data_IF_163955305070
#
_entry.id   IF_163955305070
#
_cell.length_a   1.000
_cell.length_b   1.000
_cell.length_c   1.000
_cell.angle_alpha   90.00
_cell.angle_beta   90.00
_cell.angle_gamma   90.00
#
_symmetry.space_group_name_H-M   'P 1'
#
loop_
_entity.id
_entity.type
_entity.pdbx_description
1 polymer ?
#
# COMPACT_ATOMS: atom_id res chain seq x y z
N UNK A 1 10.73 8.30 -13.81
CA UNK A 1 9.73 8.88 -13.72
C UNK A 1 8.63 8.91 -15.01
N UNK A 2 8.98 9.34 -15.71
CA UNK A 2 8.16 9.55 -16.77
C UNK A 2 7.35 8.19 -17.44
N UNK A 3 8.11 7.21 -17.38
CA UNK A 3 7.62 5.73 -17.86
C UNK A 3 6.57 5.27 -17.00
N UNK A 4 6.68 5.69 -15.56
CA UNK A 4 6.02 5.37 -14.53
C UNK A 4 4.71 5.61 -14.67
N UNK A 5 4.63 7.16 -14.60
CA UNK A 5 3.44 8.00 -14.88
C UNK A 5 2.85 7.48 -16.29
N UNK A 6 3.23 7.22 -17.05
CA UNK A 6 2.79 6.76 -18.39
C UNK A 6 2.02 5.56 -18.27
N UNK A 7 2.66 4.75 -17.60
CA UNK A 7 2.14 3.35 -17.17
C UNK A 7 0.55 3.73 -16.39
N UNK A 8 0.74 4.25 -14.92
CA UNK A 8 -0.18 4.53 -14.31
C UNK A 8 -0.76 5.70 -15.05
N UNK A 9 -2.15 4.89 -15.86
CA UNK A 9 -3.00 6.14 -16.70
C UNK A 9 -4.10 5.38 -16.32
N UNK A 10 -4.85 6.97 -15.63
CA UNK A 10 -5.87 6.99 -14.35
C UNK A 10 -7.27 6.94 -14.99
N UNK A 11 -7.17 6.57 -15.81
CA UNK A 11 -8.71 6.69 -16.70
C UNK A 11 -9.64 5.21 -15.99
N UNK A 12 -8.87 4.34 -16.21
CA UNK A 12 -9.16 3.37 -15.64
C UNK A 12 -9.95 2.84 -13.88
N UNK A 13 -9.44 3.53 -13.18
CA UNK A 13 -9.09 3.44 -11.75
C UNK A 13 -9.41 4.54 -10.98
N UNK A 14 -9.28 4.60 -9.79
CA UNK A 14 -9.86 5.75 -9.22
C UNK A 14 -8.84 5.96 -7.64
N UNK A 15 -8.29 4.63 -7.32
CA UNK A 15 -7.26 5.07 -6.28
C UNK A 15 -6.31 4.56 -6.81
N UNK A 16 -5.18 4.26 -7.14
CA UNK A 16 -3.65 3.77 -6.84
C UNK A 16 -2.87 4.17 -5.95
N UNK A 17 -1.85 3.29 -5.61
CA UNK A 17 -0.80 3.56 -4.45
C UNK A 17 0.05 1.90 -4.59
N UNK A 18 1.17 1.89 -3.99
CA UNK A 18 2.00 0.90 -3.75
C UNK A 18 1.19 0.20 -2.65
N UNK A 19 1.20 -1.33 -2.65
CA UNK A 19 1.53 -2.36 -1.39
C UNK A 19 0.09 -2.81 -0.88
N UNK A 20 -0.69 -2.51 -1.94
CA UNK A 20 -2.66 -2.66 -1.80
C UNK A 20 -2.04 -4.20 -1.39
N UNK A 21 -2.79 -4.61 0.12
CA UNK A 21 -3.17 -5.72 -0.12
C UNK A 21 -4.01 -5.72 1.64
N UNK A 22 -5.04 -7.24 1.38
CA UNK A 22 -6.25 -7.69 2.22
C UNK A 22 -5.54 -8.05 3.68
N UNK A 23 -6.50 -7.40 4.76
CA UNK A 23 -6.21 -7.81 6.09
C UNK A 23 -5.77 -9.32 6.14
N UNK A 24 -6.46 -10.10 5.59
CA UNK A 24 -6.24 -11.69 5.69
C UNK A 24 -5.20 -11.99 5.09
N UNK A 25 -4.66 -11.27 4.19
CA UNK A 25 -3.01 -11.71 3.52
C UNK A 25 -1.87 -10.88 4.41
N UNK A 26 -2.00 -10.36 5.51
CA UNK A 26 -1.13 -9.48 6.19
C UNK A 26 -1.49 -9.13 7.66
N UNK A 27 -2.34 -9.69 8.22
CA UNK A 27 -2.50 -9.57 9.69
C UNK A 27 -1.69 -9.51 10.51
N UNK A 28 -0.46 -10.69 10.32
CA UNK A 28 0.12 -10.62 11.65
C UNK A 28 1.41 -9.60 11.28
N UNK A 29 1.61 -9.01 10.61
CA UNK A 29 2.59 -8.39 10.00
C UNK A 29 2.47 -6.76 9.96
N UNK A 30 1.39 -6.01 10.34
CA UNK A 30 1.20 -4.91 10.33
C UNK A 30 0.49 -4.09 11.87
N UNK A 31 1.00 -3.92 12.89
CA UNK A 31 0.46 -3.63 13.96
C UNK A 31 -1.04 -2.53 14.25
N UNK A 32 -1.10 -1.76 12.72
CA UNK A 32 -2.02 -0.55 13.07
C UNK A 32 -3.66 -1.26 12.60
N UNK A 33 -3.77 -2.75 11.99
CA UNK A 33 -4.76 -3.16 12.20
C UNK A 33 -5.66 -3.37 13.46
N UNK A 34 -4.85 -3.34 14.36
CA UNK A 34 -5.68 -3.55 15.83
C UNK A 34 -6.16 -2.01 15.97
N UNK A 35 -5.62 -0.75 15.82
CA UNK A 35 -6.10 0.70 15.83
C UNK A 35 -7.30 0.99 14.86
N UNK A 36 -7.45 0.23 13.72
CA UNK A 36 -8.76 1.09 12.61
C UNK A 36 -9.83 0.27 13.25
N UNK A 37 -10.91 1.52 13.56
CA UNK A 37 -12.51 1.12 13.34
C UNK A 37 -13.33 1.80 12.13
N UNK A 38 -14.18 0.84 11.76
CA UNK A 38 -14.88 1.64 10.37
C UNK A 38 -16.29 0.61 10.82
N UNK A 39 -16.89 1.06 10.14
CA UNK A 39 -18.72 0.71 10.14
C UNK A 39 -18.33 -0.69 9.10
N UNK A 40 -17.38 -1.96 8.90
CA UNK A 40 -17.23 -2.57 7.70
C UNK A 40 -16.55 -3.72 8.52
N UNK A 41 -16.90 -4.99 7.94
CA UNK A 41 -16.05 -6.26 8.54
C UNK A 41 -14.78 -5.98 8.40
N UNK A 42 -13.89 -6.56 9.46
CA UNK A 42 -12.34 -6.54 9.30
C UNK A 42 -11.77 -7.00 8.15
N UNK A 43 -12.12 -8.54 7.98
CA UNK A 43 -12.14 -9.27 6.80
C UNK A 43 -12.17 -7.99 5.22
N UNK A 44 -12.88 -7.25 5.51
CA UNK A 44 -13.07 -5.97 4.52
C UNK A 44 -11.82 -5.16 4.29
N UNK A 45 -11.29 -4.88 5.03
CA UNK A 45 -10.09 -3.75 5.38
C UNK A 45 -8.53 -4.25 4.21
N UNK A 46 -8.39 -2.94 3.64
CA UNK A 46 -7.21 -3.55 2.98
C UNK A 46 -6.10 -2.00 3.42
N UNK A 47 -4.90 -2.42 3.21
CA UNK A 47 -4.05 -1.43 3.80
C UNK A 47 -3.42 -1.44 2.12
N UNK A 48 -2.59 0.23 2.16
CA UNK A 48 -1.55 0.53 1.38
C UNK A 48 -0.61 1.41 1.53
N UNK A 49 0.30 1.20 0.69
CA UNK A 49 1.17 2.13 1.17
C UNK A 49 1.28 3.61 0.16
N UNK A 50 0.83 5.02 0.73
CA UNK A 50 0.60 6.10 0.13
C UNK A 50 1.49 6.76 -0.36
N UNK A 51 2.88 6.53 -0.20
CA UNK A 51 3.97 7.34 -0.55
C UNK A 51 3.42 8.04 -1.96
N UNK A 52 3.46 7.30 -2.67
CA UNK A 52 3.29 7.72 -4.18
C UNK A 52 1.41 7.09 -4.37
N UNK A 53 0.31 8.12 -4.77
CA UNK A 53 -0.83 7.52 -4.68
C UNK A 53 -1.55 8.82 -5.70
N UNK A 54 -2.02 8.42 -6.60
CA UNK A 54 -3.18 9.16 -7.23
C UNK A 54 -4.93 8.37 -6.98
N UNK A 55 -5.80 9.38 -6.83
CA UNK A 55 -6.92 9.52 -6.56
C UNK A 55 -7.61 10.45 -7.33
N UNK A 56 -8.95 9.62 -8.21
CA UNK A 56 -9.45 10.74 -8.95
C UNK A 56 -10.20 11.59 -8.34
N UNK A 57 -10.77 12.38 -8.91
CA UNK A 57 -11.80 13.10 -8.29
C UNK A 57 -13.56 12.76 -7.51
N UNK A 58 -13.62 11.61 -8.29
CA UNK A 58 -15.16 11.28 -7.63
C UNK A 58 -14.41 10.39 -6.45
N UNK A 59 -13.44 9.43 -6.25
CA UNK A 59 -13.06 9.10 -5.44
C UNK A 59 -12.58 9.45 -4.01
N UNK A 60 -12.08 10.94 -4.45
CA UNK A 60 -11.61 12.47 -3.42
C UNK A 60 -13.07 12.61 -3.05
N UNK A 61 -14.29 12.84 -3.51
CA UNK A 61 -15.63 13.60 -2.90
C UNK A 61 -16.09 12.51 -2.31
N UNK A 62 -16.26 11.32 -2.60
CA UNK A 62 -16.97 10.19 -1.57
C UNK A 62 -15.94 10.06 -0.86
N UNK A 63 -14.49 9.85 -0.84
CA UNK A 63 -14.02 9.60 0.62
C UNK A 63 -14.28 10.97 1.61
N UNK A 64 -14.52 12.13 1.64
CA UNK A 64 -14.57 13.36 2.10
C UNK A 64 -15.99 13.09 2.85
N UNK A 65 -17.05 12.76 1.97
CA UNK A 65 -18.29 12.80 2.47
C UNK A 65 -18.83 11.48 2.96
N UNK A 66 -18.20 10.12 2.93
CA UNK A 66 -17.79 8.48 3.08
C UNK A 66 -16.89 8.72 4.72
N UNK A 67 -15.45 9.72 4.59
CA UNK A 67 -15.10 9.77 6.07
C UNK A 67 -15.74 10.70 6.88
N UNK A 68 -16.13 12.04 6.25
CA UNK A 68 -16.68 12.99 7.36
C UNK A 68 -18.35 13.12 7.69
N UNK A 69 -18.71 12.36 7.34
CA UNK A 69 -19.98 11.91 8.25
C UNK A 69 -20.07 11.07 9.27
N UNK A 70 -20.68 11.51 10.41
CA UNK A 70 -21.05 10.92 11.32
C UNK A 70 -21.79 9.72 11.64
N UNK A 71 -22.22 9.66 10.41
CA UNK A 71 -23.03 8.33 10.12
C UNK A 71 -21.93 7.21 9.92
N UNK A 72 -20.99 7.26 9.46
CA UNK A 72 -19.40 5.98 9.30
C UNK A 72 -18.47 6.76 9.88
N UNK A 73 -18.09 6.59 11.12
CA UNK A 73 -16.90 6.50 12.08
C UNK A 73 -16.18 5.78 11.59
N UNK A 74 -15.10 6.14 10.60
CA UNK A 74 -14.03 5.49 10.42
C UNK A 74 -12.87 6.46 11.26
N UNK A 75 -11.59 5.62 11.71
CA UNK A 75 -10.75 5.96 13.06
C UNK A 75 -9.41 5.23 12.82
N UNK A 76 -8.12 5.82 12.68
CA UNK A 76 -7.29 5.05 12.69
C UNK A 76 -6.14 5.18 11.64
N UNK A 77 -5.57 4.39 10.59
CA UNK A 77 -4.68 4.58 9.95
C UNK A 77 -4.90 4.73 8.56
N UNK A 78 -4.09 6.25 8.23
CA UNK A 78 -4.85 6.78 6.53
C UNK A 78 -4.40 5.14 5.72
N UNK A 79 -3.56 4.85 6.00
CA UNK A 79 -3.45 3.47 4.78
C UNK A 79 -4.31 2.43 5.01
N UNK A 80 -5.11 1.92 5.86
CA UNK A 80 -6.39 1.81 5.72
C UNK A 80 -7.43 2.17 5.34
N UNK A 81 -7.48 3.25 5.56
CA UNK A 81 -8.93 4.33 6.09
C UNK A 81 -9.26 4.57 4.59
N UNK A 82 -7.88 4.91 3.57
CA UNK A 82 -8.66 5.31 2.12
C UNK A 82 -9.30 4.55 1.27
N UNK A 83 -8.05 3.04 1.12
CA UNK A 83 -8.11 1.56 0.02
C UNK A 83 -9.35 1.19 1.13
N UNK A 84 -10.00 1.59 2.24
CA UNK A 84 -10.89 0.35 2.77
C UNK A 84 -12.36 1.10 2.37
N UNK A 85 -12.43 2.51 2.96
CA UNK A 85 -13.79 3.21 2.22
C UNK A 85 -13.77 3.41 1.26
N UNK A 86 -12.77 3.62 -0.13
CA UNK A 86 -13.04 3.88 -1.42
C UNK A 86 -13.34 2.31 -2.10
N UNK A 87 -12.86 1.02 -1.42
CA UNK A 87 -13.59 -0.37 -1.55
C UNK A 87 -14.88 -0.48 -1.52
N UNK A 88 -14.99 -0.04 -0.46
CA UNK A 88 -16.70 -0.19 -0.28
C UNK A 88 -17.72 0.56 -0.75
N UNK A 89 -16.88 1.91 -0.97
CA UNK A 89 -18.25 2.46 -1.96
C UNK A 89 -17.97 1.84 -3.57
N UNK A 90 -17.36 0.92 -3.83
CA UNK A 90 -17.20 0.23 -5.46
C UNK A 90 -16.38 0.73 -6.12
N UNK A 91 -15.37 1.93 -5.77
CA UNK A 91 -14.46 2.23 -6.47
C UNK A 91 -13.35 1.05 -6.82
N UNK A 92 -12.90 1.28 -8.47
CA UNK A 92 -11.62 0.53 -9.00
C UNK A 92 -10.13 1.06 -8.10
N UNK A 93 -9.90 0.00 -7.66
CA UNK A 93 -8.51 0.18 -6.81
C UNK A 93 -7.43 -0.70 -7.36
N UNK A 94 -6.31 0.00 -7.57
CA UNK A 94 -4.86 -0.90 -8.13
C UNK A 94 -3.76 -0.47 -7.35
N UNK A 95 -2.99 -1.55 -7.41
CA UNK A 95 -1.80 -1.49 -6.66
C UNK A 95 -0.74 -1.01 -7.93
N UNK A 96 0.11 -0.06 -7.57
CA UNK A 96 1.16 0.13 -8.72
C UNK A 96 2.57 -0.71 -9.09
N UNK A 97 2.52 -1.76 -8.39
CA UNK A 97 3.19 -2.70 -8.89
C UNK A 97 2.59 -4.13 -7.88
N UNK A 98 4.04 -4.72 -7.24
CA UNK A 98 3.83 -5.68 -6.11
C UNK A 98 3.30 -6.65 -7.14
N UNK A 99 2.77 -7.95 -6.13
CA UNK A 99 2.08 -9.28 -6.45
C UNK A 99 0.54 -9.64 -6.20
N UNK A 100 -0.22 -8.49 -5.69
CA UNK A 100 -1.53 -8.50 -5.25
C UNK A 100 -1.96 -8.89 -6.50
N UNK A 101 -3.39 -9.47 -5.53
CA UNK A 101 -4.76 -9.24 -6.34
C UNK A 101 -5.05 -8.30 -7.37
N UNK A 102 -4.65 -6.68 -6.76
CA UNK A 102 -4.69 -5.48 -6.69
C UNK A 102 -3.54 -5.04 -8.18
N UNK A 103 -2.75 -6.05 -8.38
CA UNK A 103 -1.94 -5.37 -9.65
C UNK A 103 -1.83 -6.57 -10.88
N UNK A 104 -2.51 -6.30 -11.79
CA UNK A 104 -2.56 -6.64 -12.84
C UNK A 104 -0.93 -7.41 -13.38
N UNK A 105 -1.44 -8.60 -14.02
CA UNK A 105 -0.23 -9.33 -13.95
C UNK A 105 0.59 -9.23 -14.68
N UNK A 106 0.30 -8.60 -15.81
CA UNK A 106 1.66 -8.14 -16.32
C UNK A 106 2.19 -6.90 -16.08
N UNK A 107 1.98 -6.53 -14.49
CA UNK A 107 2.72 -5.24 -14.57
C UNK A 107 3.40 -5.75 -12.69
N UNK A 108 3.21 -7.11 -12.80
CA UNK A 108 4.05 -7.54 -11.39
C UNK A 108 4.95 -7.28 -11.40
N UNK A 109 5.67 -6.26 -10.36
CA UNK A 109 7.12 -6.11 -10.62
C UNK A 109 7.99 -5.21 -10.68
N UNK A 110 7.26 -4.78 -11.86
CA UNK A 110 7.76 -3.77 -13.02
C UNK A 110 8.18 -2.47 -11.93
N UNK A 111 7.83 -1.63 -11.41
CA UNK A 111 8.29 -0.60 -10.56
C UNK A 111 8.34 -0.58 -8.91
N UNK A 112 7.49 -1.60 -8.49
CA UNK A 112 7.54 -2.16 -7.12
C UNK A 112 7.50 -3.37 -6.62
N UNK A 113 8.41 -4.04 -5.63
CA UNK A 113 8.38 -5.16 -5.14
C UNK A 113 8.02 -5.21 -4.16
N UNK A 114 6.59 -5.80 -3.66
CA UNK A 114 6.68 -6.32 -2.14
C UNK A 114 6.27 -7.45 -2.22
N UNK A 115 6.60 -8.19 -1.15
CA UNK A 115 6.03 -9.60 -1.40
C UNK A 115 5.12 -10.01 0.05
N UNK A 116 4.69 -9.25 0.60
CA UNK A 116 3.55 -9.14 1.71
C UNK A 116 2.67 -9.42 1.42
N UNK A 117 1.81 -10.52 1.72
CA UNK A 117 0.83 -11.01 1.47
C UNK A 117 0.90 -12.47 0.50
N UNK A 118 2.29 -12.41 -0.14
CA UNK A 118 2.52 -13.62 -1.37
C UNK A 118 2.95 -15.22 -0.52
N UNK A 119 3.33 -15.47 0.70
CA UNK A 119 3.40 -16.21 2.02
C UNK A 119 5.27 -16.65 1.50
N UNK A 120 5.86 -15.71 0.21
CA UNK A 120 7.18 -15.71 0.22
C UNK A 120 7.87 -14.51 1.08
N UNK A 121 9.55 -14.93 1.89
CA UNK A 121 9.88 -14.16 2.44
C UNK A 121 10.41 -12.93 1.73
N UNK A 122 10.00 -11.64 2.59
CA UNK A 122 10.41 -10.31 2.08
C UNK A 122 12.00 -10.46 2.01
N UNK A 123 12.32 -11.24 1.23
CA UNK A 123 13.73 -11.26 0.55
C UNK A 123 14.65 -9.69 -0.44
N UNK A 124 15.46 -10.09 -0.89
CA UNK A 124 16.52 -8.92 -1.40
C UNK A 124 16.05 -8.19 -2.39
N UNK A 125 14.78 -8.69 -2.90
CA UNK A 125 14.26 -8.46 -4.03
C UNK A 125 12.78 -7.40 -3.88
N UNK A 126 13.04 -7.52 -2.26
CA UNK A 126 11.70 -6.54 -1.19
C UNK A 126 12.47 -4.73 -2.10
N UNK A 127 11.29 -3.90 -2.45
CA UNK A 127 11.35 -2.28 -2.20
C UNK A 127 11.44 -1.48 -1.47
N UNK A 128 10.91 -2.78 -0.18
CA UNK A 128 10.88 -2.33 1.06
C UNK A 128 11.89 -2.58 1.58
N UNK A 129 13.15 -1.96 2.07
CA UNK A 129 14.14 -1.67 2.84
C UNK A 129 14.82 -1.00 3.83
N UNK A 130 15.35 -1.57 4.99
CA UNK A 130 15.42 -0.73 6.29
C UNK A 130 16.60 0.23 6.04
N UNK A 131 16.22 1.58 6.71
CA UNK A 131 16.91 2.38 6.68
C UNK A 131 18.00 2.74 6.71
N UNK A 132 19.00 1.87 7.16
CA UNK A 132 20.14 1.88 6.96
C UNK A 132 20.36 1.35 5.66
N UNK A 133 20.21 0.33 5.66
CA UNK A 133 21.06 -0.48 4.33
C UNK A 133 20.58 0.17 2.94
N UNK A 134 19.36 1.11 3.08
CA UNK A 134 18.61 1.99 1.84
C UNK A 134 19.69 3.38 1.52
N UNK A 135 20.78 3.13 1.67
CA UNK A 135 21.53 4.17 1.00
C UNK A 135 22.75 3.43 0.67
N UNK A 136 22.80 2.60 0.44
CA UNK A 136 23.84 1.11 0.62
C UNK A 136 23.67 0.28 -0.73
N UNK A 137 22.60 -0.34 -0.97
CA UNK A 137 21.72 -1.08 -1.38
C UNK A 137 22.17 -0.44 -3.03
N UNK A 138 22.47 -1.56 -3.88
CA UNK A 138 22.25 -1.25 -5.05
C UNK A 138 21.09 -1.13 -5.50
N UNK A 139 20.93 -0.19 -6.60
CA UNK A 139 18.93 0.11 -6.66
C UNK A 139 18.99 -0.16 -8.05
N UNK A 140 18.27 -0.99 -8.67
CA UNK A 140 17.57 -1.00 -10.00
C UNK A 140 16.63 -0.05 -10.52
N UNK A 141 17.22 0.46 -11.45
CA UNK A 141 16.51 1.26 -12.50
C UNK A 141 15.32 1.35 -12.66
N UNK A 142 14.40 2.17 -12.32
CA UNK A 142 12.61 1.44 -12.82
C UNK A 142 12.39 1.62 -11.66
N UNK A 143 12.51 0.95 -10.57
CA UNK A 143 12.37 0.75 -8.96
C UNK A 143 11.65 1.92 -8.19
N UNK A 144 11.10 1.63 -7.58
CA UNK A 144 10.59 2.69 -6.76
C UNK A 144 10.94 2.07 -4.73
N UNK A 145 11.69 2.45 -4.97
CA UNK A 145 12.43 1.76 -3.00
C UNK A 145 12.06 2.57 -1.88
N UNK A 146 11.57 2.46 -1.34
CA UNK A 146 10.60 3.17 0.15
C UNK A 146 11.29 2.09 1.02
N UNK A 147 12.28 3.21 1.86
CA UNK A 147 13.02 3.08 3.23
C UNK A 147 11.59 2.37 4.38
N UNK A 148 12.23 1.71 4.88
CA UNK A 148 11.54 1.47 6.60
C UNK A 148 12.31 1.43 7.54
N UNK A 149 11.38 1.64 8.64
CA UNK A 149 12.43 1.76 9.97
C UNK A 149 12.28 0.26 10.37
N UNK A 150 13.69 0.41 10.88
CA UNK A 150 13.90 -0.92 11.53
C UNK A 150 13.13 -1.16 12.56
N UNK A 151 13.04 -2.35 13.01
CA UNK A 151 12.11 -2.52 14.37
C UNK A 151 13.10 -2.30 15.80
N UNK A 152 13.03 -1.30 16.64
CA UNK A 152 14.18 -1.10 17.53
C UNK A 152 14.59 -2.54 17.73
N UNK A 153 13.93 -3.49 18.32
CA UNK A 153 14.94 -4.44 18.55
C UNK A 153 15.20 -5.31 18.07
N UNK A 154 15.75 -5.02 16.44
CA UNK A 154 16.56 -5.37 15.14
C UNK A 154 17.17 -3.91 14.92
N UNK A 155 17.28 -2.99 15.45
CA UNK A 155 18.73 -1.90 15.63
C UNK A 155 20.12 -2.46 15.43
N UNK A 156 20.31 -3.43 16.28
CA UNK A 156 22.03 -3.77 16.36
C UNK A 156 21.90 -4.69 15.14
N UNK A 157 21.23 -5.53 14.86
CA UNK A 157 21.36 -5.95 13.17
C UNK A 157 22.10 -5.12 11.86
N UNK A 158 21.44 -3.73 12.26
CA UNK A 158 21.11 -3.17 11.00
C UNK A 158 22.10 -1.88 11.28
N UNK A 159 22.69 -1.83 11.88
CA UNK A 159 23.91 -0.73 12.63
C UNK A 159 24.80 -0.74 11.80
N UNK A 160 25.18 -0.75 10.71
CA UNK A 160 26.42 -0.60 10.21
C UNK A 160 26.55 1.24 9.81
#
# INVERSE_FOLDING_TARGET
>A
WLDLFRRLTPESYDYMAASLVDFGDCRHYWPHWSRFEAPVPQDSFVRAHNALMYLSRRAAHHLGEYTGSAKHMYKGHYEVLIPTALKQCGHKIRDIGGYSKYTPREDWGQHYRNLVGTGLPCTEHSTFSAFGNFFTAEQEDGLLYHPVKVPKHLEQEYAL
#
